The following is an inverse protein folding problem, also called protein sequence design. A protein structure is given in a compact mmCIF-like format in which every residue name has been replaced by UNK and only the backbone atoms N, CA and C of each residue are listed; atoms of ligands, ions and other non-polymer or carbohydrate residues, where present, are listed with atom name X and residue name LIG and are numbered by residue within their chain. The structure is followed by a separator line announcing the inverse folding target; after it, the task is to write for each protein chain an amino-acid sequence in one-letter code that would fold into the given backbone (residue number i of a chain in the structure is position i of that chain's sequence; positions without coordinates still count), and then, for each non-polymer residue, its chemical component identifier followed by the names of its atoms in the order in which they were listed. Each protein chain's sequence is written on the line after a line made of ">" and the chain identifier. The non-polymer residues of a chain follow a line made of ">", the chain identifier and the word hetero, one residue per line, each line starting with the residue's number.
data_IF_382691018124
#
_entry.id   IF_382691018124
#
_cell.length_a   1.000
_cell.length_b   1.000
_cell.length_c   1.000
_cell.angle_alpha   90.00
_cell.angle_beta   90.00
_cell.angle_gamma   90.00
#
_symmetry.space_group_name_H-M   'P 1'
#
loop_
_entity.id
_entity.type
_entity.pdbx_description
1 polymer ?
#
# COMPACT_ATOMS: atom_id res chain seq x y z
N UNK A 1 -2.48 -11.61 -5.54
CA UNK A 1 -2.43 -10.43 -4.55
C UNK A 1 -2.76 -10.74 -3.49
N UNK A 2 -1.94 -10.30 -2.17
CA UNK A 2 -2.23 -11.04 -0.65
C UNK A 2 -3.58 -11.12 0.03
N UNK A 3 -4.57 -10.40 -0.63
CA UNK A 3 -5.81 -10.29 0.19
C UNK A 3 -6.83 -10.88 -0.97
N UNK A 4 -6.76 -11.32 -2.13
CA UNK A 4 -8.10 -11.32 -3.10
C UNK A 4 -8.33 -9.96 -4.13
N UNK A 5 -9.21 -10.10 -5.22
CA UNK A 5 -9.63 -8.82 -5.62
C UNK A 5 -11.05 -8.28 -4.98
N UNK A 6 -11.92 -9.23 -4.73
CA UNK A 6 -12.70 -9.19 -4.01
C UNK A 6 -12.83 -8.26 -2.73
N UNK A 7 -11.75 -8.20 -2.00
CA UNK A 7 -11.01 -8.05 -0.61
C UNK A 7 -10.37 -6.08 -1.33
N UNK A 8 -10.48 -5.69 -2.15
CA UNK A 8 -10.04 -4.45 -2.68
C UNK A 8 -11.13 -3.66 -2.98
N UNK A 9 -11.11 -2.09 -2.92
CA UNK A 9 -11.82 -1.55 -3.27
C UNK A 9 -11.26 0.10 -3.46
N UNK A 10 -11.89 0.73 -4.51
CA UNK A 10 -11.45 2.24 -4.82
C UNK A 10 -11.53 3.10 -3.22
N UNK A 11 -9.86 3.62 -2.56
CA UNK A 11 -10.21 4.18 -1.23
C UNK A 11 -11.51 5.67 -1.78
N UNK A 12 -12.23 5.98 -0.83
CA UNK A 12 -13.04 6.69 -0.57
C UNK A 12 -11.91 8.24 -0.81
N UNK A 13 -12.33 9.13 -1.72
CA UNK A 13 -11.88 10.40 -1.72
C UNK A 13 -11.78 11.37 0.33
N UNK A 14 -10.78 10.92 0.86
CA UNK A 14 -10.66 11.92 2.84
C UNK A 14 -9.96 13.46 2.45
N UNK A 15 -11.00 13.98 2.90
CA UNK A 15 -10.50 15.89 3.24
C UNK A 15 -9.33 15.62 4.50
N UNK A 16 -8.95 14.46 4.97
CA UNK A 16 -7.95 14.80 6.16
C UNK A 16 -6.10 14.91 5.18
N UNK A 17 -5.35 15.56 5.78
CA UNK A 17 -4.41 15.54 5.74
C UNK A 17 -3.34 14.23 5.77
N UNK A 18 -2.49 14.14 4.92
CA UNK A 18 -1.50 13.40 5.04
C UNK A 18 -0.40 13.52 4.52
N UNK A 19 0.98 13.65 4.80
CA UNK A 19 2.42 14.26 4.30
C UNK A 19 2.68 12.99 3.22
N UNK A 20 2.52 12.04 3.20
CA UNK A 20 2.57 11.09 2.22
C UNK A 20 2.72 11.68 0.76
N UNK A 21 1.75 12.31 0.74
CA UNK A 21 1.45 13.15 -0.64
C UNK A 21 2.49 14.12 -1.33
N UNK A 22 3.22 14.42 -0.07
CA UNK A 22 4.50 15.22 -0.78
C UNK A 22 5.61 14.66 -1.64
N UNK A 23 5.34 12.92 -1.44
CA UNK A 23 6.61 12.35 -2.38
C UNK A 23 5.76 11.90 -3.41
N UNK A 24 4.38 11.72 -3.46
CA UNK A 24 3.59 11.30 -4.62
C UNK A 24 3.95 12.81 -5.47
N UNK A 25 3.59 13.86 -5.26
CA UNK A 25 4.06 14.81 -5.91
C UNK A 25 5.59 15.19 -6.67
N UNK A 26 6.38 14.17 -6.06
CA UNK A 26 7.89 14.12 -6.72
C UNK A 26 8.11 13.01 -7.68
N UNK A 27 8.19 12.11 -6.71
CA UNK A 27 8.05 10.81 -7.80
C UNK A 27 6.70 10.06 -7.77
N UNK A 28 7.00 8.87 -8.65
CA UNK A 28 5.24 7.72 -9.17
C UNK A 28 4.96 7.13 -7.65
N UNK A 29 4.45 7.33 -6.92
CA UNK A 29 4.25 6.19 -6.01
C UNK A 29 2.71 5.55 -5.47
N UNK A 30 2.13 5.12 -4.71
CA UNK A 30 1.12 4.22 -4.26
C UNK A 30 0.76 4.46 -3.05
N UNK A 31 -0.64 4.81 -1.94
CA UNK A 31 -0.95 4.87 -1.05
C UNK A 31 -2.48 3.95 -0.76
N UNK A 32 -2.37 3.07 0.60
CA UNK A 32 -3.52 2.59 0.44
C UNK A 32 -3.81 2.37 2.10
N UNK A 33 -4.87 2.56 2.02
CA UNK A 33 -5.62 2.15 3.85
C UNK A 33 -5.53 0.74 4.05
N UNK A 34 -5.25 -0.12 4.66
CA UNK A 34 -5.89 -1.22 5.38
C UNK A 34 -6.96 -1.25 5.96
N UNK A 35 -7.69 -2.17 5.67
CA UNK A 35 -8.69 -1.80 6.87
C UNK A 35 -8.26 -2.67 8.28
N UNK A 36 -8.84 -2.02 9.36
CA UNK A 36 -8.19 -2.37 10.73
C UNK A 36 -9.20 -3.27 11.58
N UNK A 37 -10.21 -3.39 11.04
CA UNK A 37 -11.53 -4.01 11.74
C UNK A 37 -12.28 -2.99 12.72
N UNK A 38 -11.61 -2.09 12.73
CA UNK A 38 -12.32 -0.74 13.99
C UNK A 38 -13.52 -0.57 13.80
N UNK A 39 -14.46 -0.38 14.87
CA UNK A 39 -15.50 0.37 14.82
C UNK A 39 -15.76 2.33 14.81
N UNK A 40 -14.50 2.09 15.79
CA UNK A 40 -14.05 3.56 15.56
C UNK A 40 -12.47 3.84 14.38
N UNK A 41 -13.40 5.26 14.64
CA UNK A 41 -12.44 6.14 13.43
C UNK A 41 -11.12 6.54 13.71
N UNK A 42 -10.31 6.94 13.74
CA UNK A 42 -8.77 7.29 13.79
C UNK A 42 -9.38 8.11 14.43
N UNK A 43 -8.50 9.36 15.62
CA UNK A 43 -8.21 10.24 16.64
C UNK A 43 -9.56 10.36 17.60
N UNK A 44 -10.32 9.08 17.56
CA UNK A 44 -11.42 8.43 18.33
C UNK A 44 -10.48 8.18 20.05
N UNK A 45 -10.64 8.54 20.95
CA UNK A 45 -10.40 7.81 21.99
C UNK A 45 -10.40 6.09 22.07
N UNK A 46 -11.41 5.89 21.19
CA UNK A 46 -12.02 4.45 21.40
C UNK A 46 -11.88 3.74 20.37
N UNK A 47 -10.45 4.12 19.44
CA UNK A 47 -10.20 3.56 18.33
C UNK A 47 -9.25 2.51 18.85
N UNK A 48 -9.27 1.08 18.41
CA UNK A 48 -8.70 0.36 18.14
C UNK A 48 -8.01 -0.70 16.90
N UNK A 49 -7.33 -1.70 17.18
CA UNK A 49 -6.72 -2.39 15.75
C UNK A 49 -6.84 -3.47 16.03
N UNK A 50 -7.82 -4.46 15.26
CA UNK A 50 -7.56 -6.03 14.61
C UNK A 50 -6.40 -6.15 14.79
N UNK A 51 -4.98 -6.72 15.85
CA UNK A 51 -3.76 -7.07 15.25
C UNK A 51 -3.84 -8.39 14.63
N UNK A 52 -5.03 -8.84 13.96
CA UNK A 52 -5.24 -9.84 12.55
C UNK A 52 -4.76 -9.84 12.19
N UNK A 53 -4.32 -8.12 11.39
CA UNK A 53 -4.65 -7.59 10.00
C UNK A 53 -2.90 -7.48 10.04
N UNK A 54 -2.55 -7.37 11.23
CA UNK A 54 -0.84 -6.71 11.08
C UNK A 54 0.41 -7.63 9.94
N UNK A 55 -0.07 -9.17 10.07
CA UNK A 55 0.73 -10.45 9.00
C UNK A 55 0.23 -9.81 7.91
N UNK A 56 -1.25 -9.12 7.50
CA UNK A 56 -1.27 -9.12 6.00
C UNK A 56 -0.92 -7.94 5.30
N UNK A 57 -0.61 -6.75 6.35
CA UNK A 57 -0.23 -5.38 5.89
C UNK A 57 0.79 -5.86 5.76
N UNK A 58 2.31 -6.57 6.35
CA UNK A 58 3.20 -7.04 6.31
C UNK A 58 3.74 -7.66 5.24
N UNK A 59 2.95 -8.49 4.80
CA UNK A 59 2.81 -9.20 3.82
C UNK A 59 2.32 -8.34 2.36
N UNK A 60 1.93 -7.47 2.27
CA UNK A 60 0.91 -6.99 1.14
C UNK A 60 2.62 -5.75 1.10
N UNK A 61 3.34 -5.08 2.15
CA UNK A 61 4.25 -3.97 1.52
C UNK A 61 5.39 -5.34 1.80
N UNK A 62 5.94 -6.53 1.86
CA UNK A 62 6.82 -7.64 1.23
C UNK A 62 6.67 -7.08 -0.35
N UNK A 63 5.17 -7.85 -0.42
CA UNK A 63 5.11 -8.68 -1.90
C UNK A 63 5.28 -7.26 -2.96
N UNK A 64 4.52 -6.11 -2.54
CA UNK A 64 5.04 -5.02 -3.14
C UNK A 64 6.07 -4.91 -3.70
N UNK A 65 6.96 -4.47 -2.61
CA UNK A 65 8.99 -4.59 -2.88
C UNK A 65 8.99 -5.46 -3.79
N UNK A 66 8.80 -6.78 -3.57
CA UNK A 66 9.43 -7.70 -4.15
C UNK A 66 9.27 -8.03 -5.45
N UNK A 67 7.50 -7.83 -5.54
CA UNK A 67 7.30 -8.10 -7.23
C UNK A 67 7.31 -6.50 -8.35
N UNK A 68 7.80 -5.19 -7.59
CA UNK A 68 8.05 -4.16 -7.95
C UNK A 68 9.84 -4.28 -8.62
N UNK A 69 10.32 -5.26 -7.74
CA UNK A 69 11.78 -5.06 -7.90
C UNK A 69 11.94 -6.05 -8.90
N UNK A 70 11.08 -7.87 -8.48
CA UNK A 70 11.05 -8.23 -10.24
C UNK A 70 10.89 -7.67 -11.30
N UNK A 71 9.95 -7.32 -11.22
CA UNK A 71 9.51 -6.61 -13.08
C UNK A 71 10.40 -5.28 -12.84
N UNK A 72 10.95 -4.99 -12.34
CA UNK A 72 11.99 -3.41 -12.94
C UNK A 72 13.09 -4.81 -13.49
N UNK A 73 13.81 -5.65 -12.49
CA UNK A 73 14.94 -6.34 -13.03
C UNK A 73 14.69 -6.78 -14.32
N UNK A 74 13.62 -7.48 -14.84
CA UNK A 74 12.97 -8.28 -16.02
C UNK A 74 12.93 -7.49 -16.71
N UNK A 75 13.09 -6.20 -16.80
CA UNK A 75 12.40 -4.86 -18.34
C UNK A 75 14.06 -5.02 -18.67
N UNK A 76 15.15 -5.17 -18.31
CA UNK A 76 16.74 -4.97 -19.10
C UNK A 76 16.23 -5.29 -20.36
N UNK A 77 16.56 -4.01 -21.14
CA UNK A 77 16.44 -4.48 -22.99
C UNK A 77 18.04 -5.46 -23.16
N UNK A 78 17.83 -6.34 -23.69
CA UNK A 78 18.65 -6.85 -24.12
C UNK A 78 19.45 -6.40 -25.19
N UNK A 79 20.47 -5.35 -25.06
CA UNK A 79 21.32 -4.89 -26.09
C UNK A 79 21.66 -3.49 -25.53
N UNK A 80 23.08 -2.92 -25.29
CA UNK A 80 23.97 -2.70 -25.46
C UNK A 80 25.54 -2.93 -25.40
N UNK A 81 25.89 -3.97 -26.36
CA UNK A 81 27.37 -3.81 -26.25
C UNK A 81 28.09 -3.06 -26.73
N UNK A 82 28.94 -1.92 -26.19
CA UNK A 82 29.72 -0.78 -26.65
C UNK A 82 30.86 -1.04 -25.89
#
# INVERSE_FOLDING_TARGET
>A
MVVGEENVEYARRAMGSEDFGMYLDRIPGSFFVLGTGSPSRPHSPYFSIDESVLPIGSAIHAMFAYTYLLNTTTATPSGCIG
#
